data_IF_131177218894
#
_entry.id   IF_131177218894
#
_cell.length_a   1.000
_cell.length_b   1.000
_cell.length_c   1.000
_cell.angle_alpha   90.00
_cell.angle_beta   90.00
_cell.angle_gamma   90.00
#
_symmetry.space_group_name_H-M   'P 1'
#
loop_
_entity.id
_entity.type
_entity.pdbx_description
1 polymer ?
#
# COMPACT_ATOMS: atom_id res chain seq x y z
N UNK A 1 -16.35 -17.84 -14.75
CA UNK A 1 -15.10 -17.10 -14.96
C UNK A 1 -14.58 -17.31 -16.12
N UNK A 2 -14.41 -15.85 -16.99
CA UNK A 2 -13.66 -16.26 -18.72
C UNK A 2 -12.35 -15.43 -19.08
N UNK A 3 -11.25 -15.04 -17.78
CA UNK A 3 -10.63 -14.18 -18.19
C UNK A 3 -10.16 -13.52 -17.13
N UNK A 4 -8.94 -12.30 -17.11
CA UNK A 4 -8.62 -11.29 -16.26
C UNK A 4 -7.66 -10.30 -17.00
N UNK A 5 -8.01 -8.98 -17.13
CA UNK A 5 -7.44 -7.63 -17.28
C UNK A 5 -7.06 -7.15 -16.54
N UNK A 6 -5.73 -6.14 -16.81
CA UNK A 6 -4.84 -5.49 -16.18
C UNK A 6 -5.28 -3.98 -16.48
N UNK A 7 -5.47 -3.26 -15.39
CA UNK A 7 -5.57 -1.78 -15.89
C UNK A 7 -4.90 -0.85 -14.96
N UNK A 8 -4.96 0.11 -15.78
CA UNK A 8 -4.09 1.86 -14.55
C UNK A 8 -5.14 2.29 -14.16
N UNK A 9 -5.29 2.82 -13.09
CA UNK A 9 -7.02 3.62 -12.51
C UNK A 9 -5.91 4.85 -11.68
N UNK A 10 -6.56 6.11 -11.88
CA UNK A 10 -5.90 6.94 -11.16
C UNK A 10 -6.90 6.24 -9.48
N UNK A 11 -6.07 7.14 -8.28
CA UNK A 11 -6.55 6.98 -7.16
C UNK A 11 -8.13 7.70 -6.90
N UNK A 12 -8.49 8.69 -7.87
CA UNK A 12 -9.23 9.74 -7.91
C UNK A 12 -10.36 8.58 -8.51
N UNK A 13 -10.45 7.84 -9.90
CA UNK A 13 -11.29 7.61 -10.50
C UNK A 13 -11.58 6.21 -9.21
N UNK A 14 -11.23 5.45 -8.76
CA UNK A 14 -10.85 4.33 -8.12
C UNK A 14 -11.83 4.58 -6.65
N UNK A 15 -11.62 5.46 -5.92
CA UNK A 15 -12.45 5.87 -5.00
C UNK A 15 -13.61 6.22 -5.10
N UNK A 16 -13.69 7.31 -6.12
CA UNK A 16 -14.99 7.53 -6.12
C UNK A 16 -15.90 6.83 -6.94
N UNK A 17 -15.37 5.20 -7.60
CA UNK A 17 -16.28 4.43 -8.16
C UNK A 17 -16.65 3.59 -6.80
N UNK A 18 -15.43 3.28 -5.79
CA UNK A 18 -15.65 2.87 -4.51
C UNK A 18 -16.74 3.95 -3.60
N UNK A 19 -16.60 4.95 -3.60
CA UNK A 19 -17.98 5.89 -2.94
C UNK A 19 -19.08 5.72 -3.31
N UNK A 20 -19.32 5.73 -4.64
CA UNK A 20 -20.30 5.45 -5.11
C UNK A 20 -21.22 4.03 -5.26
N UNK A 21 -20.64 3.27 -4.91
CA UNK A 21 -20.95 1.99 -4.60
C UNK A 21 -20.97 1.39 -5.96
N UNK A 22 -19.96 1.56 -7.54
CA UNK A 22 -19.82 0.70 -8.67
C UNK A 22 -19.03 -0.10 -8.10
N UNK A 23 -18.08 -0.11 -7.53
CA UNK A 23 -17.38 -0.89 -7.03
C UNK A 23 -17.48 -1.39 -5.27
N UNK A 24 -17.52 -2.34 -4.82
CA UNK A 24 -18.35 -2.74 -3.35
C UNK A 24 -17.32 -4.23 -2.94
N UNK A 25 -17.41 -4.13 -1.79
CA UNK A 25 -16.41 -5.19 -0.93
C UNK A 25 -17.61 -6.31 -0.76
N UNK A 26 -16.91 -7.33 -1.56
CA UNK A 26 -17.25 -8.74 -0.84
C UNK A 26 -18.02 -8.80 0.44
N UNK A 27 -19.34 -8.81 0.23
CA UNK A 27 -19.82 -9.07 1.71
C UNK A 27 -20.01 -10.50 2.51
N UNK A 28 -19.48 -11.70 1.88
CA UNK A 28 -19.35 -12.88 2.43
C UNK A 28 -17.96 -13.26 3.21
N UNK A 29 -17.20 -12.47 2.83
CA UNK A 29 -15.70 -12.92 2.89
C UNK A 29 -15.07 -11.79 3.67
N UNK A 30 -16.01 -10.58 4.33
CA UNK A 30 -15.03 -9.83 4.67
C UNK A 30 -14.32 -10.19 6.00
N UNK A 31 -13.28 -9.88 6.22
CA UNK A 31 -12.30 -9.98 7.52
C UNK A 31 -12.84 -8.59 8.20
N UNK A 32 -12.58 -8.68 9.55
CA UNK A 32 -12.84 -7.45 9.99
C UNK A 32 -11.92 -6.48 9.83
N UNK A 33 -11.90 -5.08 9.82
CA UNK A 33 -10.75 -4.32 9.94
C UNK A 33 -9.43 -5.12 11.23
N UNK A 34 -8.42 -5.13 10.40
CA UNK A 34 -7.29 -5.93 11.60
C UNK A 34 -6.19 -4.81 10.95
N UNK A 35 -6.12 -3.93 10.52
CA UNK A 35 -4.95 -2.81 10.44
C UNK A 35 -4.51 -1.91 11.32
N UNK A 36 -3.34 -1.85 11.70
CA UNK A 36 -2.98 -0.72 12.85
C UNK A 36 -2.82 0.00 12.48
N UNK A 37 -3.06 1.71 13.45
CA UNK A 37 -2.61 2.69 12.79
C UNK A 37 -1.51 3.21 12.13
N UNK A 38 0.04 2.49 12.36
CA UNK A 38 1.26 2.48 11.59
C UNK A 38 0.85 1.76 10.47
N UNK A 39 0.73 0.76 9.90
CA UNK A 39 0.26 0.56 8.56
C UNK A 39 -0.48 1.44 7.63
N UNK A 40 -1.91 1.96 8.30
CA UNK A 40 -2.61 3.02 7.62
C UNK A 40 -1.82 4.27 7.21
N UNK A 41 -1.22 4.86 7.61
CA UNK A 41 -0.84 5.63 8.27
C UNK A 41 0.45 5.77 7.29
N UNK A 42 1.14 5.03 7.18
CA UNK A 42 2.25 4.55 5.74
C UNK A 42 1.59 3.98 4.64
N UNK A 43 0.68 3.55 4.31
CA UNK A 43 -0.36 3.56 3.11
C UNK A 43 -0.62 4.83 2.93
N UNK A 44 -1.14 5.87 3.59
CA UNK A 44 -1.19 7.51 3.04
C UNK A 44 -0.47 8.09 2.66
N UNK A 45 0.92 7.74 3.66
CA UNK A 45 2.35 8.48 3.40
C UNK A 45 2.46 7.75 1.74
N UNK A 46 2.24 6.07 1.60
CA UNK A 46 2.92 5.93 0.28
C UNK A 46 1.94 6.52 -1.04
N UNK A 47 0.73 6.99 -0.91
CA UNK A 47 -0.23 7.46 -1.76
C UNK A 47 -0.03 8.37 -1.87
N UNK A 48 0.48 9.55 -1.00
CA UNK A 48 0.44 10.57 -0.29
C UNK A 48 1.94 11.49 -1.57
N UNK A 49 2.94 10.64 -0.63
CA UNK A 49 4.10 10.84 -1.51
C UNK A 49 4.38 10.34 -2.78
N UNK A 50 3.63 9.77 -3.60
CA UNK A 50 3.86 9.31 -4.67
C UNK A 50 5.25 7.98 -5.13
N UNK A 51 5.82 8.51 -3.97
CA UNK A 51 7.04 7.50 -4.01
C UNK A 51 7.33 6.04 -3.96
N UNK A 52 6.53 5.77 -3.08
CA UNK A 52 5.97 3.91 -3.07
C UNK A 52 4.67 3.71 -3.79
N UNK A 53 4.84 2.69 -4.24
CA UNK A 53 4.09 1.57 -5.33
C UNK A 53 3.33 1.24 -4.33
N UNK A 54 1.80 1.29 -4.73
CA UNK A 54 0.78 0.96 -3.99
C UNK A 54 0.48 -1.08 -4.46
N UNK A 55 0.46 -1.55 -4.14
CA UNK A 55 0.41 -3.01 -4.44
C UNK A 55 -1.12 -3.08 -5.41
N UNK A 56 -1.01 -3.90 -6.12
CA UNK A 56 -1.77 -4.52 -6.84
C UNK A 56 -3.30 -4.69 -6.44
N UNK A 57 -4.57 -3.90 -6.76
CA UNK A 57 -5.79 -4.51 -6.42
C UNK A 57 -6.76 -5.35 -7.36
N UNK A 58 -7.26 -6.19 -6.42
CA UNK A 58 -8.07 -7.62 -7.26
C UNK A 58 -9.22 -7.09 -7.27
N UNK A 59 -10.14 -7.44 -8.30
CA UNK A 59 -11.38 -6.89 -8.86
C UNK A 59 -11.99 -8.26 -9.12
N UNK A 60 -13.41 -8.45 -8.77
CA UNK A 60 -13.91 -9.09 -10.22
C UNK A 60 -15.36 -9.08 -10.44
N UNK A 61 -15.45 -9.10 -11.56
CA UNK A 61 -16.88 -8.70 -12.31
C UNK A 61 -18.26 -9.85 -12.46
N UNK A 62 -18.98 -9.35 -11.72
CA UNK A 62 -20.10 -10.83 -11.53
C UNK A 62 -21.47 -10.02 -12.68
N UNK A 63 -22.30 -11.09 -13.50
CA UNK A 63 -23.30 -10.60 -14.34
C UNK A 63 -24.32 -11.56 -12.92
N UNK A 64 -25.36 -10.38 -12.82
CA UNK A 64 -26.40 -11.18 -12.37
C UNK A 64 -27.43 -11.62 -13.52
N UNK A 65 -28.59 -12.10 -13.63
CA UNK A 65 -29.20 -13.12 -14.12
C UNK A 65 -29.99 -11.73 -15.09
N UNK A 66 -30.24 -10.68 -14.66
CA UNK A 66 -30.81 -9.11 -15.13
C UNK A 66 -29.84 -8.71 -16.08
N UNK A 67 -28.50 -9.20 -16.21
CA UNK A 67 -27.32 -8.20 -17.00
C UNK A 67 -26.99 -7.22 -16.48
N UNK A 68 -27.06 -6.57 -15.13
CA UNK A 68 -26.38 -5.47 -14.49
C UNK A 68 -24.71 -6.41 -13.98
N UNK A 69 -23.94 -5.74 -14.40
CA UNK A 69 -22.75 -5.66 -13.84
C UNK A 69 -22.56 -5.44 -12.55
N UNK A 70 -21.80 -6.18 -11.91
CA UNK A 70 -21.39 -5.59 -10.03
C UNK A 70 -19.87 -6.11 -10.05
N UNK A 71 -18.92 -4.89 -9.61
CA UNK A 71 -17.71 -5.31 -9.10
C UNK A 71 -17.22 -5.07 -7.87
N UNK A 72 -16.62 -6.03 -7.19
CA UNK A 72 -16.17 -7.21 -6.31
C UNK A 72 -14.98 -6.40 -5.54
N UNK A 73 -14.50 -6.07 -4.40
CA UNK A 73 -12.94 -6.03 -4.36
C UNK A 73 -12.36 -7.71 -3.37
N UNK A 74 -11.71 -8.14 -4.51
CA UNK A 74 -11.24 -9.28 -4.09
C UNK A 74 -10.23 -9.58 -3.14
N UNK A 75 -9.30 -8.65 -3.20
CA UNK A 75 -8.37 -8.39 -2.62
C UNK A 75 -8.03 -6.75 -2.10
N UNK A 76 -7.17 -6.48 -1.22
CA UNK A 76 -6.71 -4.93 -1.14
C UNK A 76 -8.42 -4.02 -0.53
N UNK A 77 -9.36 -5.00 -0.06
CA UNK A 77 -9.87 -4.66 1.25
C UNK A 77 -9.64 -3.05 1.47
N UNK A 78 -8.34 -3.47 2.73
CA UNK A 78 -8.06 -2.95 3.93
C UNK A 78 -7.33 -1.54 3.02
N UNK A 79 -6.38 -1.82 1.67
CA UNK A 79 -6.06 -0.45 1.25
C UNK A 79 -7.15 0.37 0.63
N UNK A 80 -8.03 -0.11 -0.11
CA UNK A 80 -9.15 0.73 -0.27
C UNK A 80 -10.09 1.36 1.16
N UNK A 81 -10.41 1.00 1.87
CA UNK A 81 -10.68 1.13 2.57
C UNK A 81 -10.10 2.90 3.67
N UNK A 82 -8.75 1.97 3.92
CA UNK A 82 -7.55 3.42 4.41
C UNK A 82 -7.56 4.30 3.47
N UNK A 83 -7.86 4.58 1.62
CA UNK A 83 -7.91 6.12 0.71
C UNK A 83 -8.88 6.02 1.00
N UNK A 84 -9.78 5.55 1.35
CA UNK A 84 -11.39 5.83 1.39
C UNK A 84 -11.55 6.56 2.33
N UNK A 85 -11.24 6.07 3.41
CA UNK A 85 -11.45 6.97 4.91
C UNK A 85 -10.52 8.43 4.89
N UNK A 86 -9.34 8.52 4.43
CA UNK A 86 -8.53 9.24 4.23
C UNK A 86 -9.63 10.26 3.30
N UNK A 87 -9.65 9.61 2.28
CA UNK A 87 -9.52 10.99 1.25
C UNK A 87 -10.83 11.37 1.29
N UNK A 88 -12.04 11.15 1.91
CA UNK A 88 -13.20 11.78 2.57
C UNK A 88 -13.52 12.18 3.89
N UNK A 89 -12.00 12.33 4.35
CA UNK A 89 -12.01 13.32 5.53
C UNK A 89 -12.52 12.43 7.09
N UNK A 90 -12.66 10.92 7.01
CA UNK A 90 -13.11 9.91 8.24
C UNK A 90 -11.78 9.66 9.06
N UNK A 91 -10.59 10.25 8.13
CA UNK A 91 -9.67 9.36 8.61
C UNK A 91 -8.48 10.91 9.28
N UNK A 92 -7.93 11.07 10.00
CA UNK A 92 -6.91 12.12 10.06
C UNK A 92 -5.35 11.34 10.91
N UNK A 93 -4.13 11.13 10.14
CA UNK A 93 -3.10 10.83 9.67
C UNK A 93 -2.60 10.89 11.88
N UNK A 94 -2.62 10.07 12.45
CA UNK A 94 -1.67 9.95 13.59
C UNK A 94 -0.28 10.07 13.80
N UNK A 95 0.24 10.28 14.83
CA UNK A 95 1.65 10.04 15.76
C UNK A 95 2.09 8.83 15.12
N UNK A 96 1.31 7.42 15.02
CA UNK A 96 1.79 6.41 14.77
C UNK A 96 2.06 6.21 12.96
N UNK A 97 3.29 6.89 12.85
CA UNK A 97 4.00 7.34 11.43
C UNK A 97 5.53 7.32 11.65
N UNK A 98 5.82 6.41 10.99
CA UNK A 98 7.67 6.04 10.31
C UNK A 98 8.44 7.26 10.35
N UNK A 99 7.70 7.70 8.75
CA UNK A 99 8.04 8.80 7.94
C UNK A 99 7.18 9.48 7.94
N UNK A 100 6.64 10.88 8.92
CA UNK A 100 5.59 11.61 8.48
C UNK A 100 6.29 12.83 7.28
N UNK A 101 7.01 12.98 7.39
CA UNK A 101 7.54 14.08 6.57
C UNK A 101 7.23 13.92 4.46
N UNK A 102 6.36 14.56 3.54
CA UNK A 102 6.21 14.53 2.88
C UNK A 102 6.67 15.27 2.04
N UNK A 103 7.98 15.28 0.92
CA UNK A 103 8.47 16.30 0.04
C UNK A 103 7.47 16.38 -1.48
N UNK A 104 7.48 17.53 -1.55
CA UNK A 104 6.75 18.24 -3.34
C UNK A 104 7.58 19.10 -3.37
N UNK A 105 7.26 19.45 -5.02
CA UNK A 105 7.97 20.73 -5.56
C UNK A 105 6.23 21.02 -6.07
N UNK A 106 6.66 22.78 -5.38
CA UNK A 106 5.95 23.89 -6.18
C UNK A 106 6.46 25.14 -6.31
N UNK A 107 6.08 25.48 -6.82
CA UNK A 107 6.20 26.90 -7.56
C UNK A 107 6.47 28.07 -6.65
N UNK A 108 7.66 28.65 -6.88
CA UNK A 108 8.38 29.44 -5.65
C UNK A 108 7.39 30.94 -6.21
N UNK A 109 6.94 30.92 -5.28
CA UNK A 109 6.23 32.35 -4.65
C UNK A 109 7.28 33.71 -4.12
N UNK A 110 6.96 34.90 -4.47
CA UNK A 110 7.45 36.26 -3.98
C UNK A 110 6.51 36.63 -2.80
N UNK A 111 6.84 37.55 -2.00
CA UNK A 111 6.28 38.37 -0.85
C UNK A 111 4.83 38.69 -1.12
N UNK A 112 4.61 39.17 -2.50
CA UNK A 112 3.22 39.62 -2.91
C UNK A 112 2.38 37.74 -3.58
N UNK A 113 3.16 37.33 -3.67
CA UNK A 113 2.36 35.65 -4.12
C UNK A 113 2.06 35.57 -5.04
N UNK A 114 3.64 36.09 -6.05
CA UNK A 114 3.84 36.03 -7.61
C UNK A 114 4.47 35.25 -7.61
N UNK A 115 4.38 34.31 -9.16
CA UNK A 115 5.13 32.70 -9.48
C UNK A 115 6.29 33.71 -9.80
N UNK A 116 7.63 33.23 -9.20
CA UNK A 116 9.18 33.55 -9.68
C UNK A 116 9.47 33.19 -10.57
N UNK A 117 10.21 34.02 -11.36
CA UNK A 117 10.48 33.40 -12.63
C UNK A 117 11.86 33.83 -12.72
N UNK A 118 13.07 33.05 -13.44
CA UNK A 118 14.08 33.36 -13.57
C UNK A 118 14.83 34.23 -15.22
N UNK A 119 15.72 34.65 -15.26
CA UNK A 119 16.17 35.73 -16.39
C UNK A 119 15.82 35.42 -17.63
N UNK A 120 15.36 33.81 -17.83
CA UNK A 120 14.73 33.22 -19.28
C UNK A 120 13.18 33.14 -19.50
N UNK A 121 12.52 33.33 -18.16
CA UNK A 121 10.97 33.54 -17.99
C UNK A 121 10.44 32.47 -17.43
N UNK A 122 11.81 31.42 -16.97
CA UNK A 122 11.17 29.94 -17.11
C UNK A 122 10.66 30.18 -15.38
N UNK A 123 9.49 29.32 -14.68
CA UNK A 123 9.03 28.94 -13.47
C UNK A 123 9.88 28.51 -12.19
N UNK A 124 10.64 29.48 -11.26
CA UNK A 124 11.16 28.48 -10.65
C UNK A 124 10.76 27.34 -9.24
N UNK A 125 11.01 26.66 -9.38
CA UNK A 125 10.29 25.61 -8.50
C UNK A 125 11.24 25.24 -7.10
N UNK A 126 10.37 25.26 -6.30
CA UNK A 126 10.69 25.04 -4.61
C UNK A 126 10.58 23.45 -4.18
N UNK A 127 11.60 22.89 -3.57
CA UNK A 127 10.83 21.38 -2.62
C UNK A 127 10.59 22.11 -1.32
N UNK A 128 9.25 21.63 -1.11
CA UNK A 128 8.74 22.29 0.33
C UNK A 128 8.20 20.80 1.09
N UNK A 129 8.86 20.61 2.47
CA UNK A 129 8.40 19.45 2.95
C UNK A 129 7.32 19.63 3.77
N UNK A 130 6.44 18.69 3.97
CA UNK A 130 5.08 18.81 4.73
C UNK A 130 4.76 18.12 5.61
N UNK A 131 4.97 18.30 6.83
CA UNK A 131 4.24 17.25 7.84
C UNK A 131 2.89 16.62 8.07
N UNK A 132 2.77 15.06 7.63
CA UNK A 132 1.34 14.51 7.38
C UNK A 132 0.75 14.26 9.11
N UNK A 133 1.82 14.42 10.24
CA UNK A 133 0.93 14.21 11.24
C UNK A 133 -0.48 15.34 11.37
N UNK A 134 -1.70 14.84 12.10
CA UNK A 134 -2.33 15.59 12.55
C UNK A 134 -3.25 15.80 11.02
N UNK A 135 -3.19 15.62 10.23
CA UNK A 135 -3.17 15.78 8.69
C UNK A 135 -4.50 15.11 8.60
N UNK A 136 -5.75 15.51 7.47
CA UNK A 136 -6.41 15.18 6.75
C UNK A 136 -6.57 15.34 5.31
N UNK A 137 -7.22 14.60 3.99
CA UNK A 137 -6.93 15.05 3.07
C UNK A 137 -7.72 16.40 2.92
N UNK A 138 -8.57 17.21 3.88
CA UNK A 138 -8.69 18.59 3.17
C UNK A 138 -7.58 19.34 3.59
N UNK A 139 -6.80 19.10 4.32
CA UNK A 139 -5.44 20.03 5.00
C UNK A 139 -4.13 19.77 4.18
N UNK A 140 -4.17 18.97 3.12
CA UNK A 140 -3.03 18.73 1.98
C UNK A 140 -3.09 20.05 1.43
N UNK A 141 -1.68 20.71 0.84
CA UNK A 141 -1.71 21.45 -0.33
C UNK A 141 -2.02 20.85 -1.61
N UNK A 142 -2.28 21.95 -2.68
CA UNK A 142 -3.02 21.05 -3.83
C UNK A 142 -2.34 20.62 -4.88
N UNK A 143 -1.10 20.77 -4.45
CA UNK A 143 -0.19 19.80 -5.30
C UNK A 143 0.06 18.47 -4.57
N UNK A 144 -0.56 18.47 -3.66
CA UNK A 144 -0.17 16.87 -2.80
C UNK A 144 -1.67 16.47 -3.10
N UNK A 145 -2.70 17.07 -2.95
CA UNK A 145 -4.15 16.47 -3.01
C UNK A 145 -3.85 15.98 -4.91
N UNK A 146 -3.54 16.73 -6.02
CA UNK A 146 -3.29 15.66 -7.23
C UNK A 146 -2.40 14.94 -7.11
N UNK A 147 -1.30 15.32 -6.92
CA UNK A 147 -0.49 13.96 -6.54
C UNK A 147 -1.24 12.98 -6.09
N UNK A 148 -1.65 12.87 -4.75
CA UNK A 148 -2.63 11.61 -4.32
C UNK A 148 -3.74 10.68 -5.98
N UNK A 149 -4.24 12.10 -6.54
CA UNK A 149 -5.56 11.98 -6.67
C UNK A 149 -5.21 11.39 -8.47
N UNK A 150 -4.08 11.65 -8.73
CA UNK A 150 -3.65 11.53 -10.14
C UNK A 150 -2.44 9.97 -9.72
N UNK A 151 -2.25 9.63 -8.60
CA UNK A 151 -1.31 8.29 -8.21
C UNK A 151 -2.06 7.01 -8.89
N UNK A 152 -1.30 5.99 -9.36
CA UNK A 152 -1.62 5.17 -10.30
C UNK A 152 -1.70 4.05 -9.88
N UNK A 153 -3.29 3.28 -9.64
CA UNK A 153 -3.36 1.61 -9.08
C UNK A 153 -2.97 1.08 -9.80
N UNK A 154 -2.48 -0.28 -10.08
CA UNK A 154 -2.54 -1.71 -10.58
C UNK A 154 -3.83 -2.44 -10.52
N UNK A 155 -4.68 -2.19 -11.06
CA UNK A 155 -5.57 -2.83 -10.40
C UNK A 155 -6.00 -4.00 -11.60
N UNK A 156 -5.91 -5.87 -11.49
CA UNK A 156 -6.77 -6.64 -11.87
C UNK A 156 -8.04 -7.23 -11.60
N UNK A 157 -8.85 -7.48 -12.94
CA UNK A 157 -10.36 -7.45 -12.47
C UNK A 157 -10.25 -8.80 -13.39
N UNK A 158 -11.27 -9.58 -12.80
CA UNK A 158 -11.94 -10.63 -13.18
C UNK A 158 -12.59 -10.98 -13.56
N UNK A 159 -13.18 -11.52 -15.28
CA UNK A 159 -14.47 -11.05 -15.91
C UNK A 159 -15.04 -12.23 -16.00
N UNK A 160 -16.74 -11.82 -15.98
CA UNK A 160 -17.46 -12.81 -15.86
C UNK A 160 -18.01 -14.09 -14.79
N UNK A 161 -17.51 -13.27 -13.79
CA UNK A 161 -17.39 -14.44 -12.23
C UNK A 161 -19.14 -14.67 -12.51
N UNK A 162 -19.06 -15.79 -12.14
CA UNK A 162 -20.54 -16.38 -10.77
C UNK A 162 -19.95 -16.03 -9.37
N UNK A 163 -21.42 -15.97 -8.62
CA UNK A 163 -21.28 -15.74 -7.38
C UNK A 163 -20.25 -16.69 -6.79
N UNK A 164 -20.12 -17.89 -7.47
CA UNK A 164 -19.25 -19.21 -6.71
C UNK A 164 -17.65 -18.86 -6.63
N UNK A 165 -17.66 -18.29 -7.81
CA UNK A 165 -15.96 -17.55 -7.84
C UNK A 165 -15.46 -17.19 -6.89
N UNK A 166 -16.21 -16.41 -6.38
CA UNK A 166 -15.67 -15.07 -5.59
C UNK A 166 -15.49 -15.58 -4.10
N UNK A 167 -15.46 -16.76 -2.95
CA UNK A 167 -14.82 -17.07 -2.47
C UNK A 167 -13.44 -17.68 -2.72
N UNK A 168 -13.80 -18.53 -4.15
CA UNK A 168 -12.35 -18.98 -4.57
C UNK A 168 -11.29 -18.18 -4.60
N UNK A 169 -11.40 -17.01 -5.22
CA UNK A 169 -10.27 -16.02 -5.61
C UNK A 169 -10.12 -15.64 -4.50
N UNK A 170 -10.78 -15.13 -3.64
CA UNK A 170 -10.58 -14.32 -2.17
C UNK A 170 -9.44 -15.49 -1.19
N UNK A 171 -10.26 -16.52 -1.34
CA UNK A 171 -9.14 -17.51 -0.83
C UNK A 171 -7.57 -17.69 -1.56
N UNK A 172 -7.30 -17.89 -3.03
CA UNK A 172 -6.45 -17.63 -3.79
C UNK A 172 -5.44 -16.74 -3.09
N UNK A 173 -6.25 -15.43 -3.17
CA UNK A 173 -5.37 -14.32 -2.64
C UNK A 173 -5.36 -14.12 -1.20
N UNK A 174 -6.18 -14.76 -0.61
CA UNK A 174 -5.14 -14.17 1.03
C UNK A 174 -4.80 -15.64 1.61
N UNK A 175 -4.70 -16.14 0.63
CA UNK A 175 -3.74 -18.00 1.24
C UNK A 175 -2.00 -17.68 1.31
N UNK A 176 -1.41 -15.95 0.78
CA UNK A 176 -0.23 -15.70 1.53
C UNK A 176 0.51 -16.40 2.69
N UNK A 177 1.44 -16.99 2.74
CA UNK A 177 1.96 -17.31 4.17
C UNK A 177 2.62 -16.07 4.03
N UNK A 178 2.35 -15.34 5.42
CA UNK A 178 2.59 -14.28 5.88
C UNK A 178 3.97 -14.55 6.57
N UNK A 179 5.00 -13.33 6.27
CA UNK A 179 6.17 -13.44 6.80
C UNK A 179 6.14 -13.61 8.24
N UNK A 180 6.85 -14.58 8.95
CA UNK A 180 7.08 -14.41 10.22
C UNK A 180 7.71 -13.10 10.75
N UNK A 181 7.59 -12.51 12.40
CA UNK A 181 8.47 -11.35 12.89
C UNK A 181 9.87 -11.87 12.68
N UNK A 182 10.32 -12.77 12.54
CA UNK A 182 11.93 -12.65 12.19
C UNK A 182 12.44 -12.67 10.59
N UNK A 183 11.35 -12.77 9.94
CA UNK A 183 11.63 -12.58 8.28
C UNK A 183 11.42 -10.59 8.22
N UNK A 184 10.22 -10.37 8.77
CA UNK A 184 9.87 -9.17 8.56
C UNK A 184 11.21 -8.08 9.79
N UNK A 185 11.49 -8.39 10.60
CA UNK A 185 12.80 -7.85 11.31
C UNK A 185 14.11 -7.76 9.98
N UNK A 186 14.09 -8.91 9.37
CA UNK A 186 15.44 -8.66 8.86
C UNK A 186 15.15 -7.65 7.30
N UNK A 187 13.86 -7.47 7.24
CA UNK A 187 13.50 -6.23 5.90
C UNK A 187 13.88 -4.66 6.48
N UNK A 188 13.92 -4.60 7.66
CA UNK A 188 13.88 -3.37 8.12
C UNK A 188 15.50 -3.28 8.80
N UNK A 189 16.73 -3.71 8.79
CA UNK A 189 17.51 -3.38 9.34
C UNK A 189 19.06 -3.73 8.22
N UNK A 190 18.90 -2.84 7.33
CA UNK A 190 20.00 -2.75 6.21
C UNK A 190 21.35 -3.59 6.43
N UNK A 191 22.69 -2.99 6.84
CA UNK A 191 23.31 -3.28 7.35
C UNK A 191 23.66 -4.66 7.98
N UNK A 192 23.05 -4.51 9.37
CA UNK A 192 22.86 -5.37 10.28
C UNK A 192 22.57 -6.78 9.49
N UNK A 193 21.08 -6.59 8.85
CA UNK A 193 20.76 -8.28 7.76
C UNK A 193 22.02 -8.48 7.40
N UNK A 194 22.67 -7.61 6.79
CA UNK A 194 23.78 -8.38 5.87
C UNK A 194 24.90 -8.80 6.83
N UNK A 195 24.86 -8.87 8.35
CA UNK A 195 26.13 -9.78 8.97
C UNK A 195 25.91 -10.52 9.32
N UNK A 196 23.77 -10.47 9.90
CA UNK A 196 23.51 -11.59 10.31
C UNK A 196 23.65 -12.69 9.55
N UNK A 197 23.16 -12.45 7.86
CA UNK A 197 23.31 -13.49 6.76
C UNK A 197 24.89 -14.30 6.74
N UNK A 198 25.83 -12.69 6.74
CA UNK A 198 26.95 -13.43 6.73
C UNK A 198 27.33 -14.77 7.60
N UNK A 199 27.40 -14.22 8.95
CA UNK A 199 27.56 -14.93 10.13
C UNK A 199 26.64 -16.86 9.74
N UNK A 200 25.34 -16.55 9.24
CA UNK A 200 24.54 -17.69 9.06
C UNK A 200 25.56 -18.30 8.23
N UNK A 201 26.02 -17.89 7.12
CA UNK A 201 26.44 -18.35 5.76
C UNK A 201 28.03 -19.06 6.09
N UNK A 202 28.91 -18.35 7.10
CA UNK A 202 30.00 -18.85 7.46
C UNK A 202 30.38 -19.52 8.36
N UNK A 203 29.10 -19.85 9.46
CA UNK A 203 29.85 -19.89 10.06
C UNK A 203 28.89 -22.01 10.03
N UNK A 204 30.23 -22.82 9.93
CA UNK A 204 30.49 -24.18 10.01
C UNK A 204 29.34 -24.75 10.63
N UNK A 205 29.31 -24.48 12.02
CA UNK A 205 28.29 -25.05 13.22
C UNK A 205 26.26 -24.61 12.62
N UNK A 206 26.24 -23.62 12.25
CA UNK A 206 25.15 -23.06 11.96
C UNK A 206 24.80 -23.81 10.53
N UNK A 207 25.49 -24.00 9.48
CA UNK A 207 25.14 -24.63 8.06
C UNK A 207 24.95 -26.19 8.17
N UNK A 208 25.86 -26.91 9.08
CA UNK A 208 25.86 -28.26 8.99
C UNK A 208 26.21 -28.91 10.90
N UNK A 209 25.72 -28.40 11.65
CA UNK A 209 25.95 -28.44 13.06
C UNK A 209 24.84 -29.00 13.64
N UNK A 210 23.59 -28.79 12.84
CA UNK A 210 21.63 -27.84 13.39
C UNK A 210 20.94 -29.25 13.16
N UNK A 211 20.13 -29.56 14.25
CA UNK A 211 19.13 -30.43 14.20
C UNK A 211 18.31 -29.80 13.80
N UNK A 212 17.81 -28.87 13.55
CA UNK A 212 16.71 -27.83 12.89
C UNK A 212 16.21 -28.37 11.32
N UNK A 213 14.89 -28.87 11.09
CA UNK A 213 14.24 -28.94 10.58
C UNK A 213 14.37 -28.20 9.57
N UNK A 214 14.27 -28.41 7.96
CA UNK A 214 13.86 -27.25 6.62
C UNK A 214 12.76 -26.06 6.79
N UNK A 215 11.59 -26.91 7.48
CA UNK A 215 10.88 -25.62 7.35
C UNK A 215 11.20 -24.45 8.84
N UNK A 216 12.15 -25.18 9.86
CA UNK A 216 12.25 -24.31 11.16
C UNK A 216 13.87 -23.62 10.71
N UNK A 217 14.46 -23.60 9.45
CA UNK A 217 15.81 -23.28 8.82
C UNK A 217 14.90 -21.98 7.63
N UNK A 218 13.72 -22.13 6.87
CA UNK A 218 13.60 -21.15 6.20
C UNK A 218 12.24 -20.53 6.95
N UNK A 219 12.00 -20.67 8.57
CA UNK A 219 11.47 -20.02 9.17
C UNK A 219 12.25 -19.14 9.88
N UNK A 220 13.28 -18.76 9.67
CA UNK A 220 14.28 -17.62 10.17
C UNK A 220 14.85 -18.22 11.36
N UNK A 221 15.07 -19.04 11.73
CA UNK A 221 15.08 -19.03 13.84
C UNK A 221 16.19 -18.76 13.84
N UNK A 222 17.54 -19.41 13.13
CA UNK A 222 19.12 -18.93 12.95
C UNK A 222 19.41 -17.08 12.72
N UNK A 223 18.83 -16.38 11.86
CA UNK A 223 18.44 -14.99 11.82
C UNK A 223 17.74 -14.55 13.00
N UNK A 224 16.96 -15.12 13.98
CA UNK A 224 16.15 -14.65 15.09
C UNK A 224 17.47 -14.49 16.45
N UNK A 225 17.88 -16.30 16.26
CA UNK A 225 19.06 -16.54 17.50
C UNK A 225 20.34 -15.07 16.95
N UNK A 226 20.97 -15.49 16.29
CA UNK A 226 21.80 -14.44 15.80
C UNK A 226 21.77 -12.51 16.06
N UNK A 227 20.46 -12.70 15.98
CA UNK A 227 20.36 -10.92 15.91
C UNK A 227 19.76 -10.72 17.88
N UNK A 228 19.47 -11.75 18.69
CA UNK A 228 19.25 -11.66 20.05
C UNK A 228 20.40 -12.22 20.77
N UNK A 229 21.44 -12.26 20.18
CA UNK A 229 22.85 -12.29 20.64
C UNK A 229 23.48 -10.95 20.16
#
# INVERSE_FOLDING_TARGET
MDGYRIERWSVEQYMDDVHTQIIQPEPTVQRGWSWTKEALNGLIWSAVSGIVFIPNLILAETKSESGIKSTYIVDGGHRTEALRRFRYGEYKVTNEIREPIVRYNRKKLNEEGKVVKNQYGEIIWETVEYDLRGKTYEDLPTELKRQLNKGQLAVTIYQNCEQGDLPTLVNIYNNHIAMNASQKALTYVGNFAKEIRKIKNTNEFLKDGTILTEKQKNGGIWERVISEC
#
